data_IF_398942225221
#
_entry.id   IF_398942225221
#
_cell.length_a   1.000
_cell.length_b   1.000
_cell.length_c   1.000
_cell.angle_alpha   90.00
_cell.angle_beta   90.00
_cell.angle_gamma   90.00
#
_symmetry.space_group_name_H-M   'P 1'
#
loop_
_entity.id
_entity.type
_entity.pdbx_description
1 polymer ?
#
# COMPACT_ATOMS: atom_id res chain seq x y z
N UNK A 1 -29.73 18.57 2.12
CA UNK A 1 -28.42 17.95 2.45
C UNK A 1 -27.47 17.51 1.83
N UNK A 2 -26.86 18.61 1.93
CA UNK A 2 -24.85 18.44 1.16
C UNK A 2 -24.97 17.49 1.60
N UNK A 3 -24.55 16.19 1.68
CA UNK A 3 -23.51 15.18 1.78
C UNK A 3 -22.27 15.60 1.89
N UNK A 4 -21.61 16.62 2.68
CA UNK A 4 -19.86 17.44 2.16
C UNK A 4 -19.48 16.12 2.73
N UNK A 5 -18.59 15.75 1.90
CA UNK A 5 -17.67 14.83 2.42
C UNK A 5 -16.21 15.48 3.19
N UNK A 6 -16.29 14.76 4.29
CA UNK A 6 -15.14 15.50 5.08
C UNK A 6 -13.84 15.41 4.65
N UNK A 7 -13.40 15.94 3.69
CA UNK A 7 -12.56 15.63 2.86
C UNK A 7 -11.07 15.37 3.98
N UNK A 8 -11.28 16.01 4.74
CA UNK A 8 -9.89 16.45 5.57
C UNK A 8 -9.71 15.02 6.24
N UNK A 9 -10.96 14.34 6.55
CA UNK A 9 -10.94 13.55 7.65
C UNK A 9 -10.21 11.90 6.61
N UNK A 10 -10.99 12.00 5.31
CA UNK A 10 -11.02 10.63 4.48
C UNK A 10 -9.31 10.65 4.60
N UNK A 11 -8.50 12.12 3.82
CA UNK A 11 -7.14 12.33 3.71
C UNK A 11 -6.61 11.62 4.99
N UNK A 12 -6.58 12.50 5.90
CA UNK A 12 -5.82 11.65 7.63
C UNK A 12 -5.77 10.10 7.55
N UNK A 13 -7.06 9.22 7.29
CA UNK A 13 -6.65 8.02 7.32
C UNK A 13 -6.31 7.62 6.25
N UNK A 14 -6.31 7.76 4.92
CA UNK A 14 -4.94 7.61 3.82
C UNK A 14 -4.12 7.04 3.90
N UNK A 15 -3.38 8.99 4.48
CA UNK A 15 -2.48 9.15 5.10
C UNK A 15 -1.84 8.22 6.10
N UNK A 16 -2.45 7.82 7.06
CA UNK A 16 -2.12 6.97 8.37
C UNK A 16 -1.77 5.26 7.58
N UNK A 17 -3.13 4.88 6.73
CA UNK A 17 -2.98 3.69 5.82
C UNK A 17 -1.65 4.21 5.41
N UNK A 18 -0.95 4.98 4.49
CA UNK A 18 0.16 5.01 3.75
C UNK A 18 1.58 4.42 4.55
N UNK A 19 1.25 5.11 5.65
CA UNK A 19 2.34 5.83 6.53
C UNK A 19 2.21 3.58 7.09
N UNK A 20 1.43 3.49 7.47
CA UNK A 20 1.33 1.57 8.00
C UNK A 20 1.94 0.67 6.70
N UNK A 21 1.26 1.01 5.60
CA UNK A 21 2.28 0.43 4.53
C UNK A 21 3.58 0.73 4.65
N UNK A 22 4.29 1.98 4.53
CA UNK A 22 5.47 2.02 4.81
C UNK A 22 6.64 1.61 5.51
N UNK A 23 5.93 1.05 6.88
CA UNK A 23 6.18 0.31 7.89
C UNK A 23 6.43 -1.35 7.69
N UNK A 24 5.87 -1.48 6.76
CA UNK A 24 5.85 -3.11 6.40
C UNK A 24 6.91 -3.14 5.82
N UNK A 25 7.97 -3.63 6.65
CA UNK A 25 9.13 -4.21 5.88
C UNK A 25 9.49 -5.37 6.16
N UNK A 26 10.13 -6.17 4.68
CA UNK A 26 10.53 -7.68 5.12
C UNK A 26 12.34 -7.78 5.39
N UNK A 27 12.61 -8.39 6.19
CA UNK A 27 14.09 -8.57 6.62
C UNK A 27 14.89 -9.42 5.17
N UNK A 28 15.76 -8.46 4.93
CA UNK A 28 16.17 -9.18 3.72
C UNK A 28 16.60 -10.81 4.30
N UNK A 29 16.87 -11.74 3.36
CA UNK A 29 17.84 -13.03 3.72
C UNK A 29 19.28 -12.86 4.07
N UNK A 30 19.49 -13.48 5.06
CA UNK A 30 20.63 -13.27 5.40
C UNK A 30 21.53 -14.15 4.25
N UNK A 31 22.88 -14.23 4.16
CA UNK A 31 23.87 -14.31 2.92
C UNK A 31 24.18 -16.02 3.97
N UNK A 32 23.71 -17.15 3.61
CA UNK A 32 23.95 -18.58 3.59
C UNK A 32 25.49 -18.81 3.63
N UNK A 33 26.06 -18.05 2.45
CA UNK A 33 27.64 -18.33 2.18
C UNK A 33 27.54 -20.26 1.16
N UNK A 34 28.31 -20.79 1.09
CA UNK A 34 28.34 -21.95 0.31
C UNK A 34 27.56 -22.81 0.73
N UNK A 35 26.37 -22.98 1.64
CA UNK A 35 25.52 -23.44 2.37
C UNK A 35 24.59 -24.56 1.44
N UNK A 36 24.96 -25.44 0.69
CA UNK A 36 23.51 -26.00 -0.54
C UNK A 36 23.67 -27.72 0.15
N UNK A 37 22.46 -27.35 1.14
CA UNK A 37 21.95 -28.49 1.75
C UNK A 37 20.76 -28.01 1.08
N UNK A 38 20.05 -29.27 -0.04
CA UNK A 38 18.51 -29.48 -0.26
C UNK A 38 17.61 -28.36 0.78
N UNK A 39 17.44 -28.96 2.17
CA UNK A 39 16.82 -28.20 3.14
C UNK A 39 16.66 -26.75 3.17
N UNK A 40 18.07 -25.97 2.73
CA UNK A 40 18.44 -24.50 2.86
C UNK A 40 17.61 -24.11 1.27
N UNK A 41 18.18 -24.56 0.53
CA UNK A 41 17.54 -24.31 -0.81
C UNK A 41 16.12 -23.86 -1.10
N UNK A 42 15.52 -25.15 -0.32
CA UNK A 42 13.50 -24.67 -0.10
C UNK A 42 13.41 -24.31 0.86
N UNK A 43 14.20 -23.84 1.41
CA UNK A 43 14.13 -22.57 2.64
C UNK A 43 14.32 -21.40 2.20
N UNK A 44 15.50 -20.79 1.40
CA UNK A 44 15.53 -19.68 0.23
C UNK A 44 14.67 -19.65 -1.06
N UNK A 45 13.83 -20.59 -1.69
CA UNK A 45 13.02 -20.20 -2.69
C UNK A 45 12.03 -19.62 -1.99
N UNK A 46 11.74 -20.59 -0.88
CA UNK A 46 10.26 -20.30 0.18
C UNK A 46 9.90 -18.62 0.61
N UNK A 47 11.63 -18.07 1.15
CA UNK A 47 11.48 -16.80 1.54
C UNK A 47 11.77 -15.74 0.32
N UNK A 48 11.71 -16.13 -1.03
CA UNK A 48 11.77 -15.24 -2.16
C UNK A 48 10.23 -15.18 -2.34
N UNK A 49 9.84 -16.53 -2.56
CA UNK A 49 8.59 -15.97 -2.56
C UNK A 49 7.37 -15.93 -2.28
N UNK A 50 7.51 -15.55 -0.64
CA UNK A 50 7.17 -14.71 0.74
C UNK A 50 7.75 -13.27 0.17
N UNK A 51 8.36 -13.18 -0.12
CA UNK A 51 9.10 -11.98 -0.44
C UNK A 51 8.49 -10.84 -1.21
N UNK A 52 8.20 -11.52 -2.51
CA UNK A 52 7.75 -11.32 -3.79
C UNK A 52 6.26 -10.86 -3.61
N UNK A 53 5.18 -12.18 -2.68
CA UNK A 53 3.87 -11.92 -2.57
C UNK A 53 3.77 -10.54 -1.94
N UNK A 54 4.71 -10.30 -0.88
CA UNK A 54 4.37 -9.00 -0.12
C UNK A 54 4.86 -7.76 -0.87
N UNK A 55 5.48 -8.06 -1.38
CA UNK A 55 5.80 -6.60 -2.09
C UNK A 55 5.12 -6.48 -3.38
N UNK A 56 4.71 -7.25 -3.66
CA UNK A 56 3.52 -7.59 -4.70
C UNK A 56 1.59 -6.46 -4.01
N UNK A 57 1.77 -7.33 -2.66
CA UNK A 57 0.57 -7.17 -1.59
C UNK A 57 0.64 -5.34 -1.59
N UNK A 58 2.12 -5.24 -1.22
CA UNK A 58 2.51 -3.66 -0.67
C UNK A 58 2.34 -2.59 -1.96
N UNK A 59 3.03 -3.00 -2.81
CA UNK A 59 2.23 -2.37 -4.12
C UNK A 59 0.99 -2.14 -4.65
N UNK A 60 0.32 -3.31 -4.58
CA UNK A 60 -1.30 -3.08 -5.03
C UNK A 60 -1.85 -2.09 -3.77
N UNK A 61 -1.51 -1.96 -2.55
CA UNK A 61 -1.96 -1.86 -1.45
C UNK A 61 -1.78 -0.16 -1.95
N UNK A 62 -0.62 0.19 -2.25
CA UNK A 62 -0.38 1.57 -2.43
C UNK A 62 -0.88 2.02 -3.49
N UNK A 63 -0.89 1.82 -4.58
CA UNK A 63 -2.08 1.52 -5.75
C UNK A 63 -3.31 2.04 -5.42
N UNK A 64 -3.98 1.23 -4.17
CA UNK A 64 -5.38 1.61 -4.13
C UNK A 64 -5.27 2.81 -3.61
N UNK A 65 -4.34 3.32 -1.88
CA UNK A 65 -4.60 4.20 -1.57
C UNK A 65 -4.53 5.69 -2.53
N UNK A 66 -3.68 5.35 -3.34
CA UNK A 66 -3.69 6.53 -4.13
C UNK A 66 -5.04 6.35 -5.15
N UNK A 67 -5.06 5.99 -5.73
CA UNK A 67 -6.44 5.43 -6.84
C UNK A 67 -7.68 5.99 -5.76
N UNK A 68 -7.69 5.82 -4.50
CA UNK A 68 -8.68 6.21 -3.59
C UNK A 68 -8.69 8.15 -3.33
N UNK A 69 -7.51 8.37 -2.96
CA UNK A 69 -7.14 9.66 -3.11
C UNK A 69 -7.22 10.45 -4.31
N UNK A 70 -7.14 10.44 -5.47
CA UNK A 70 -7.64 10.52 -6.30
C UNK A 70 -8.89 10.87 -6.53
N UNK A 71 -9.51 9.46 -6.28
CA UNK A 71 -11.30 9.77 -6.05
C UNK A 71 -11.78 10.76 -5.40
N UNK A 72 -11.40 10.41 -4.17
CA UNK A 72 -11.84 11.53 -3.16
C UNK A 72 -11.72 13.35 -3.60
N UNK A 73 -10.16 13.71 -3.95
CA UNK A 73 -10.12 15.12 -5.03
C UNK A 73 -10.83 15.37 -5.68
N UNK A 74 -11.32 14.12 -6.65
CA UNK A 74 -12.17 14.27 -7.94
C UNK A 74 -13.53 14.96 -7.11
N UNK A 75 -14.45 14.03 -6.14
CA UNK A 75 -15.23 14.26 -5.75
C UNK A 75 -15.38 15.38 -4.81
N UNK A 76 -14.61 16.15 -4.55
CA UNK A 76 -14.41 17.48 -3.80
C UNK A 76 -14.27 18.54 -4.75
N UNK A 77 -13.60 18.43 -6.05
CA UNK A 77 -13.87 19.12 -7.21
C UNK A 77 -15.21 19.54 -7.92
N UNK A 78 -16.09 18.45 -8.02
CA UNK A 78 -17.36 17.99 -8.37
C UNK A 78 -18.26 18.73 -7.71
N UNK A 79 -17.98 18.70 -6.32
CA UNK A 79 -19.28 18.88 -5.19
C UNK A 79 -18.53 20.96 -5.40
N UNK A 80 -17.56 21.18 -5.52
CA UNK A 80 -17.02 22.81 -5.58
C UNK A 80 -17.93 23.06 -6.67
N UNK A 81 -17.68 22.65 -7.73
CA UNK A 81 -17.79 23.27 -9.55
C UNK A 81 -19.64 23.34 -9.24
N UNK A 82 -20.64 22.38 -8.69
CA UNK A 82 -21.79 22.17 -8.33
C UNK A 82 -22.36 23.56 -7.65
N UNK A 83 -21.67 23.85 -6.71
CA UNK A 83 -22.05 25.42 -5.76
C UNK A 83 -21.75 26.51 -6.64
N UNK A 84 -20.59 26.31 -7.49
CA UNK A 84 -20.55 28.05 -8.65
C UNK A 84 -21.16 28.08 -9.55
N UNK A 85 -22.33 26.93 -9.75
CA UNK A 85 -23.14 27.13 -11.23
C UNK A 85 -24.56 27.39 -10.81
#
# INVERSE_FOLDING_TARGET
MTIKLDHADVIKKLEAVSTAIGNLSISKMPDLGKNSLDTTEKWEAREEEIQTLVSTYIKALNKNVKDTKSNVDLLKEQDESIIHS
#
